data_IF_481741056568
#
_entry.id   IF_481741056568
#
_cell.length_a   1.000
_cell.length_b   1.000
_cell.length_c   1.000
_cell.angle_alpha   90.00
_cell.angle_beta   90.00
_cell.angle_gamma   90.00
#
_symmetry.space_group_name_H-M   'P 1'
#
loop_
_entity.id
_entity.type
_entity.pdbx_description
1 polymer ?
#
# COMPACT_ATOMS: atom_id res chain seq x y z
N UNK A 1 11.23 2.71 -4.03
CA UNK A 1 11.31 3.56 -2.86
C UNK A 1 10.76 3.74 -1.85
N UNK A 2 10.92 4.64 -0.83
CA UNK A 2 10.04 4.09 0.29
C UNK A 2 10.35 5.84 0.99
N UNK A 3 8.97 5.87 1.57
CA UNK A 3 9.10 7.30 2.07
C UNK A 3 8.35 7.29 3.58
N UNK A 4 8.89 8.69 3.97
CA UNK A 4 8.57 8.20 5.68
C UNK A 4 7.50 9.58 5.52
N UNK A 5 6.72 9.38 6.63
CA UNK A 5 5.42 9.87 6.86
C UNK A 5 5.30 10.69 7.90
N UNK A 6 5.30 11.83 7.73
CA UNK A 6 5.66 12.94 9.02
C UNK A 6 4.78 13.77 9.23
N UNK A 7 4.13 14.32 10.85
CA UNK A 7 3.31 14.82 11.10
C UNK A 7 3.50 15.93 9.98
N UNK A 8 2.90 17.00 9.54
CA UNK A 8 3.51 18.17 9.31
C UNK A 8 3.57 19.34 10.50
N UNK A 9 2.67 18.94 11.59
CA UNK A 9 2.37 20.41 12.10
C UNK A 9 3.20 20.33 13.99
N UNK A 10 3.98 18.47 13.75
CA UNK A 10 5.15 18.32 14.93
C UNK A 10 5.73 18.21 14.54
N UNK A 11 6.27 17.62 13.09
CA UNK A 11 7.66 16.49 13.21
C UNK A 11 7.54 15.36 13.31
N UNK A 12 6.52 14.59 14.14
CA UNK A 12 6.08 13.03 14.83
C UNK A 12 6.64 12.16 13.49
N UNK A 13 7.04 11.33 13.03
CA UNK A 13 6.99 9.79 12.24
C UNK A 13 6.00 9.20 12.44
N UNK A 14 5.05 9.29 11.64
CA UNK A 14 3.74 8.38 11.85
C UNK A 14 3.54 6.88 10.87
N UNK A 15 5.20 6.44 10.77
CA UNK A 15 5.18 5.46 9.28
C UNK A 15 5.79 5.64 8.23
N UNK A 16 5.34 4.61 7.68
CA UNK A 16 5.88 4.85 5.94
C UNK A 16 5.43 4.07 4.94
N UNK A 17 5.93 3.83 4.04
CA UNK A 17 5.14 3.64 3.05
C UNK A 17 6.05 3.40 1.75
N UNK A 18 6.00 2.69 1.43
CA UNK A 18 7.06 2.30 0.17
C UNK A 18 6.71 1.03 -1.15
N UNK A 19 7.07 1.19 -2.37
CA UNK A 19 7.29 0.14 -3.38
C UNK A 19 8.25 -0.77 -3.56
N UNK A 20 7.89 -2.10 -3.65
CA UNK A 20 8.87 -2.88 -3.68
C UNK A 20 8.72 -4.34 -4.86
N UNK A 21 9.71 -4.14 -5.28
CA UNK A 21 9.71 -5.98 -6.62
C UNK A 21 10.61 -6.93 -6.20
N UNK A 22 10.49 -7.12 -4.82
CA UNK A 22 12.29 -8.13 -4.55
C UNK A 22 11.79 -9.42 -5.43
N UNK A 23 13.30 -9.57 -5.63
CA UNK A 23 13.39 -11.29 -6.23
C UNK A 23 12.66 -12.56 -5.21
N UNK A 24 11.77 -12.68 -6.09
CA UNK A 24 10.83 -14.20 -5.24
C UNK A 24 9.37 -12.98 -5.30
N UNK A 25 9.09 -12.20 -5.20
CA UNK A 25 7.93 -11.68 -4.88
C UNK A 25 7.17 -12.15 -6.54
N UNK A 26 6.03 -11.89 -6.54
CA UNK A 26 5.14 -12.50 -7.88
C UNK A 26 5.16 -11.39 -8.40
N UNK A 27 4.90 -10.27 -8.16
CA UNK A 27 4.46 -8.60 -8.48
C UNK A 27 4.68 -7.72 -7.97
N UNK A 28 5.02 -6.40 -8.21
CA UNK A 28 4.91 -5.34 -7.80
C UNK A 28 4.42 -4.78 -6.49
N UNK A 29 4.91 -4.43 -5.45
CA UNK A 29 3.97 -4.24 -3.99
C UNK A 29 4.04 -3.02 -3.74
N UNK A 30 3.01 -2.49 -2.91
CA UNK A 30 3.27 -1.34 -2.30
C UNK A 30 2.85 -1.71 -1.21
N UNK A 31 3.75 -1.44 0.04
CA UNK A 31 3.52 -1.69 1.35
C UNK A 31 3.90 -0.67 2.19
N UNK A 32 2.97 -0.33 3.62
CA UNK A 32 3.28 0.08 4.53
C UNK A 32 3.46 0.00 5.83
N UNK A 33 4.12 0.37 6.62
CA UNK A 33 3.88 0.49 7.98
C UNK A 33 3.07 1.36 8.70
N UNK A 34 2.22 1.50 10.09
CA UNK A 34 1.79 2.61 10.53
C UNK A 34 1.66 2.35 12.50
N UNK A 35 2.75 3.43 12.81
CA UNK A 35 2.49 3.46 14.22
C UNK A 35 1.11 3.88 14.53
N UNK A 36 1.14 3.36 15.92
CA UNK A 36 -0.11 3.24 16.68
C UNK A 36 -0.91 4.59 17.15
N UNK A 37 0.18 5.28 17.11
CA UNK A 37 -0.16 7.31 17.37
C UNK A 37 -0.65 7.46 15.99
N UNK A 38 -0.41 7.29 15.17
CA UNK A 38 -0.50 7.76 13.98
C UNK A 38 -2.36 7.04 13.32
N UNK A 39 -2.88 6.26 13.39
CA UNK A 39 -3.94 6.00 13.46
C UNK A 39 -5.24 7.06 13.49
N UNK A 40 -6.50 6.74 12.75
CA UNK A 40 -7.15 7.69 12.32
C UNK A 40 -7.17 9.17 11.81
N UNK A 41 -5.99 9.65 11.37
CA UNK A 41 -5.72 10.65 10.75
C UNK A 41 -5.96 10.64 9.08
N UNK A 42 -5.95 9.55 8.82
CA UNK A 42 -5.95 9.54 7.16
C UNK A 42 -4.83 9.94 6.37
N UNK A 43 -3.63 10.19 7.00
CA UNK A 43 -2.19 10.72 6.69
C UNK A 43 -1.88 8.86 5.80
N UNK A 44 -1.92 8.03 6.54
CA UNK A 44 -1.79 6.89 5.51
C UNK A 44 -2.16 6.64 4.26
N UNK A 45 -3.79 6.46 4.07
CA UNK A 45 -4.52 6.75 3.32
C UNK A 45 -3.98 7.34 1.64
N UNK A 46 -3.91 8.93 2.57
CA UNK A 46 -2.82 10.02 1.27
C UNK A 46 -2.08 9.95 0.76
N UNK A 47 -1.31 9.45 1.93
CA UNK A 47 0.48 8.85 1.09
C UNK A 47 0.84 7.64 0.35
N UNK A 48 -0.13 6.60 0.59
CA UNK A 48 -0.39 5.47 0.24
C UNK A 48 -0.78 5.48 -1.42
N UNK A 49 -1.93 6.74 -1.49
CA UNK A 49 -2.59 6.69 -2.70
C UNK A 49 -1.18 7.90 -3.28
N UNK A 50 -1.06 8.87 -2.54
CA UNK A 50 0.19 9.69 -3.96
C UNK A 50 1.32 8.50 -4.57
N UNK A 51 1.82 7.47 -3.40
CA UNK A 51 2.88 6.30 -3.94
C UNK A 51 2.25 5.39 -5.00
N UNK A 52 1.24 5.12 -4.96
CA UNK A 52 0.34 4.49 -6.20
C UNK A 52 0.23 5.18 -7.64
N UNK A 53 -0.28 6.60 -7.48
CA UNK A 53 0.08 7.72 -8.14
C UNK A 53 1.74 7.76 -8.94
N UNK A 54 2.41 7.96 -8.49
CA UNK A 54 3.81 8.13 -8.69
C UNK A 54 4.24 6.64 -9.22
N UNK A 55 4.26 5.50 -9.03
CA UNK A 55 4.61 4.05 -9.15
C UNK A 55 4.31 4.67 -10.41
N UNK A 56 2.57 4.67 -11.32
CA UNK A 56 1.86 4.20 -12.13
C UNK A 56 2.65 5.58 -13.14
N UNK A 57 3.29 6.48 -12.90
CA UNK A 57 2.90 7.58 -13.53
C UNK A 57 4.31 7.69 -14.24
N UNK A 58 5.35 7.82 -12.91
CA UNK A 58 6.83 7.88 -13.05
C UNK A 58 7.56 6.60 -13.05
N UNK A 59 7.01 5.57 -12.15
CA UNK A 59 7.47 4.14 -12.65
C UNK A 59 7.25 3.42 -13.77
N UNK A 60 6.12 3.63 -14.28
CA UNK A 60 5.63 3.03 -15.39
C UNK A 60 5.00 1.13 -15.04
N UNK A 61 4.56 1.21 -13.59
CA UNK A 61 3.89 0.22 -13.20
C UNK A 61 2.90 0.38 -14.17
N UNK A 62 1.94 -1.09 -14.47
CA UNK A 62 0.92 -1.13 -14.50
C UNK A 62 -0.09 -1.82 -13.78
N UNK A 63 0.59 -2.67 -12.58
CA UNK A 63 -0.37 -3.19 -11.50
C UNK A 63 0.21 -2.50 -10.14
N UNK A 64 -0.34 -2.93 -9.21
CA UNK A 64 0.28 -3.25 -7.72
C UNK A 64 -0.37 -4.00 -6.96
N UNK A 65 -0.08 -4.64 -6.10
CA UNK A 65 -0.55 -5.60 -4.91
C UNK A 65 -0.01 -5.20 -3.64
N UNK A 66 -0.89 -5.27 -2.64
CA UNK A 66 -0.50 -5.27 -0.91
C UNK A 66 -1.02 -6.67 -0.37
N UNK A 67 0.56 -7.00 0.07
CA UNK A 67 0.50 -8.56 0.97
C UNK A 67 0.30 -8.29 1.88
N UNK A 68 -0.70 -8.79 2.95
CA UNK A 68 -1.24 -8.24 4.00
C UNK A 68 -1.04 -9.80 5.01
N UNK A 69 -0.63 -9.66 6.29
CA UNK A 69 -0.37 -10.92 6.86
C UNK A 69 -2.18 -10.85 7.71
N UNK A 70 -2.39 -11.99 7.75
CA UNK A 70 -3.64 -12.39 8.17
C UNK A 70 -4.36 -11.97 9.82
N UNK A 71 -5.15 -11.35 9.84
CA UNK A 71 -5.41 -10.77 10.93
C UNK A 71 -4.84 -8.97 11.25
N UNK A 72 -4.20 -8.78 10.19
CA UNK A 72 -3.63 -7.35 10.47
C UNK A 72 -5.44 -6.52 9.60
N UNK A 73 -6.09 -5.98 10.76
CA UNK A 73 -7.44 -5.30 10.06
C UNK A 73 -6.72 -4.22 9.68
N UNK A 74 -6.36 -3.03 10.25
CA UNK A 74 -5.71 -2.20 10.10
C UNK A 74 -5.38 -1.90 8.70
N UNK A 75 -4.73 -3.00 7.94
CA UNK A 75 -4.04 -2.88 6.58
C UNK A 75 -4.75 -3.39 6.06
N UNK A 76 -5.93 -4.27 6.13
CA UNK A 76 -7.13 -4.78 5.23
C UNK A 76 -7.93 -3.35 4.93
N UNK A 77 -7.88 -2.00 6.48
CA UNK A 77 -9.14 -1.34 6.14
C UNK A 77 -8.70 0.16 4.91
N UNK A 78 -7.12 -0.11 5.05
CA UNK A 78 -6.25 0.92 4.81
C UNK A 78 -6.45 0.31 2.77
N UNK A 79 -5.96 -0.60 2.76
CA UNK A 79 -6.49 -1.34 1.21
C UNK A 79 -7.65 -1.05 0.43
N UNK A 80 -8.76 -1.22 1.44
CA UNK A 80 -10.24 -1.22 0.97
C UNK A 80 -10.33 0.15 0.88
N UNK A 81 -9.85 0.81 1.69
CA UNK A 81 -9.87 2.26 1.28
C UNK A 81 -9.14 3.07 -0.22
N UNK A 82 -8.01 2.30 -0.12
CA UNK A 82 -7.54 2.16 -1.80
C UNK A 82 -8.67 1.81 -3.17
N UNK A 83 -9.47 1.38 -2.82
CA UNK A 83 -10.08 0.64 -3.88
C UNK A 83 -9.50 -1.00 -3.89
N UNK A 84 -8.31 -1.52 -3.28
CA UNK A 84 -8.09 -2.59 -3.82
C UNK A 84 -8.53 -3.50 -3.20
N UNK A 85 -9.15 -4.69 -3.82
CA UNK A 85 -10.19 -5.75 -3.01
C UNK A 85 -9.18 -7.22 -3.18
N UNK A 86 -9.61 -7.56 -2.79
CA UNK A 86 -8.93 -9.22 -2.03
C UNK A 86 -8.87 -9.93 -3.01
N UNK A 87 -8.06 -10.78 -3.94
CA UNK A 87 -7.82 -11.45 -5.01
C UNK A 87 -7.59 -12.53 -4.96
N UNK A 88 -6.50 -13.15 -3.59
CA UNK A 88 -6.36 -14.35 -3.12
C UNK A 88 -4.80 -14.78 -1.94
N UNK A 89 -4.92 -15.71 -1.50
CA UNK A 89 -3.88 -16.45 -0.57
C UNK A 89 -2.21 -16.10 -1.62
N UNK A 90 -1.14 -15.84 -0.96
CA UNK A 90 0.18 -16.18 -1.16
C UNK A 90 0.97 -16.84 -0.46
N UNK A 91 1.78 -17.82 -0.60
CA UNK A 91 2.75 -18.46 0.51
C UNK A 91 4.08 -17.78 0.11
N UNK A 92 4.54 -16.95 1.16
CA UNK A 92 5.86 -16.47 1.33
C UNK A 92 6.31 -17.37 2.15
N UNK A 93 7.84 -17.83 1.48
CA UNK A 93 8.82 -18.74 2.45
C UNK A 93 9.38 -18.36 3.96
N UNK A 94 9.46 -17.18 4.16
CA UNK A 94 9.70 -16.54 5.50
C UNK A 94 8.45 -16.00 6.38
N UNK A 95 7.38 -15.67 5.57
CA UNK A 95 6.31 -15.00 5.85
C UNK A 95 4.92 -15.81 6.11
N UNK A 96 5.10 -17.08 5.60
CA UNK A 96 3.90 -17.98 5.94
C UNK A 96 2.82 -17.55 4.58
N UNK A 97 1.58 -17.33 5.03
CA UNK A 97 0.54 -17.44 4.04
C UNK A 97 0.00 -15.81 3.98
N UNK A 98 0.24 -15.63 3.25
CA UNK A 98 -0.47 -13.60 3.45
C UNK A 98 -2.05 -13.67 2.16
N UNK A 99 -2.34 -12.39 2.79
CA UNK A 99 -3.37 -11.97 1.95
C UNK A 99 -3.22 -10.87 1.02
N UNK A 100 -3.44 -11.09 -0.43
CA UNK A 100 -3.38 -10.37 -1.22
C UNK A 100 -4.25 -9.26 -1.83
N UNK A 101 -4.28 -8.67 -1.95
CA UNK A 101 -5.48 -7.27 -2.66
C UNK A 101 -4.64 -6.36 -3.81
N UNK A 102 -5.03 -6.65 -4.48
CA UNK A 102 -4.94 -5.94 -5.75
C UNK A 102 -5.49 -4.67 -5.94
N UNK A 103 -4.73 -3.78 -6.12
CA UNK A 103 -4.96 -2.22 -6.35
C UNK A 103 -5.58 -2.05 -7.50
N UNK A 104 -6.36 -0.68 -7.41
CA UNK A 104 -6.77 -0.27 -8.77
C UNK A 104 -5.61 -0.26 -10.36
N UNK A 105 -6.12 -0.59 -11.36
CA UNK A 105 -5.02 -0.49 -12.51
C UNK A 105 -5.21 1.32 -12.60
N UNK A 106 -4.03 1.50 -13.36
CA UNK A 106 -3.66 3.40 -14.00
C UNK A 106 -5.15 3.80 -14.62
N UNK A 107 -5.72 2.95 -15.24
CA UNK A 107 -7.07 3.28 -15.87
C UNK A 107 -8.06 3.32 -15.28
N UNK A 108 -8.08 2.31 -13.72
CA UNK A 108 -9.13 2.72 -13.10
C UNK A 108 -9.12 3.58 -12.24
N UNK A 109 -8.00 3.98 -11.95
CA UNK A 109 -7.84 5.59 -10.98
C UNK A 109 -8.12 6.35 -11.95
N UNK A 110 -8.05 6.72 -12.98
CA UNK A 110 -7.88 7.86 -13.89
C UNK A 110 -9.56 7.79 -14.11
N UNK A 111 -10.32 6.94 -13.83
CA UNK A 111 -11.75 6.94 -14.16
C UNK A 111 -12.49 7.55 -12.48
N UNK A 112 -11.20 7.02 -11.68
CA UNK A 112 -12.18 7.33 -10.46
C UNK A 112 -11.53 8.75 -9.96
N UNK A 113 -10.93 8.95 -10.43
CA UNK A 113 -10.04 10.62 -10.00
C UNK A 113 -10.96 11.76 -10.62
N UNK A 114 -11.75 11.43 -12.08
CA UNK A 114 -12.49 12.14 -12.14
C UNK A 114 -13.94 12.56 -11.93
#
# INVERSE_FOLDING_TARGET
GRWMLVNPDNGDVLGSVGLFFPVGWPEPEIAWTLFDHAEGHGYALEAAIAARDYAYRNLGFETLASCVMPGNDRSVALAERMGAHFEGLFEHHAFGTMHVYRHLSPQECSITAS
#
